data_IF_739067543090
#
_entry.id   IF_739067543090
#
_cell.length_a   1.000
_cell.length_b   1.000
_cell.length_c   1.000
_cell.angle_alpha   90.00
_cell.angle_beta   90.00
_cell.angle_gamma   90.00
#
_symmetry.space_group_name_H-M   'P 1'
#
loop_
_entity.id
_entity.type
_entity.pdbx_description
1 polymer ?
#
# COMPACT_ATOMS: atom_id res chain seq x y z
N UNK A 1 3.36 8.42 36.28
CA UNK A 1 4.32 7.99 36.50
C UNK A 1 4.34 6.47 37.19
N UNK A 2 5.24 5.87 37.01
CA UNK A 2 5.77 4.52 37.89
C UNK A 2 7.24 4.77 38.96
N UNK A 3 7.18 4.55 39.23
CA UNK A 3 8.57 5.61 40.34
C UNK A 3 8.88 6.73 39.82
N UNK A 4 10.32 6.59 39.36
CA UNK A 4 11.05 7.84 38.79
C UNK A 4 10.54 8.11 37.02
N UNK A 5 10.27 6.90 36.83
CA UNK A 5 9.99 6.54 34.89
C UNK A 5 8.36 7.83 34.67
N UNK A 6 8.48 8.82 34.01
CA UNK A 6 7.17 9.12 32.83
C UNK A 6 6.86 7.97 31.92
N UNK A 7 5.66 8.36 31.83
CA UNK A 7 4.83 6.94 31.15
C UNK A 7 3.38 7.92 30.85
N UNK A 8 2.80 7.41 29.97
CA UNK A 8 1.76 7.46 28.73
C UNK A 8 0.93 6.47 28.81
N UNK A 9 -0.02 6.08 29.24
CA UNK A 9 -0.96 5.68 28.52
C UNK A 9 -1.74 5.82 27.68
N UNK A 10 -1.78 5.67 27.14
CA UNK A 10 -3.15 5.72 25.64
C UNK A 10 -3.99 4.25 25.30
N UNK A 11 -5.06 4.30 25.44
CA UNK A 11 -6.36 3.72 25.35
C UNK A 11 -7.54 3.94 24.64
N UNK A 12 -8.51 3.09 23.80
CA UNK A 12 -9.32 3.56 22.91
C UNK A 12 -10.02 1.94 22.81
N UNK A 13 -11.37 2.79 22.08
CA UNK A 13 -12.20 1.39 21.84
C UNK A 13 -12.69 2.21 19.96
N UNK A 14 -12.85 1.09 19.35
CA UNK A 14 -13.02 1.41 17.89
C UNK A 14 -14.55 0.71 17.25
N UNK A 15 -15.54 1.37 16.65
CA UNK A 15 -16.57 0.41 15.86
C UNK A 15 -16.99 0.99 14.75
N UNK A 16 -16.88 -0.37 13.81
CA UNK A 16 -16.63 -0.37 11.86
C UNK A 16 -18.15 -1.17 11.82
N UNK A 17 -19.05 -0.60 11.17
CA UNK A 17 -19.94 -1.54 10.43
C UNK A 17 -20.23 -1.31 9.11
N UNK A 18 -19.81 -2.09 8.21
CA UNK A 18 -19.99 -1.81 6.71
C UNK A 18 -21.22 -2.94 6.31
N UNK A 19 -22.49 -2.01 5.55
CA UNK A 19 -23.16 -2.61 4.49
C UNK A 19 -23.63 -2.20 3.60
N UNK A 20 -23.30 -3.37 2.65
CA UNK A 20 -22.82 -3.35 1.00
C UNK A 20 -23.94 -4.02 0.40
N UNK A 21 -25.26 -3.95 0.01
CA UNK A 21 -26.19 -4.59 -0.82
C UNK A 21 -25.77 -4.25 -2.63
N UNK A 22 -26.24 -5.67 -2.97
CA UNK A 22 -26.58 -5.98 -4.04
C UNK A 22 -24.64 -6.30 -4.84
N UNK A 23 -24.24 -6.92 -3.83
CA UNK A 23 -22.44 -6.84 -4.29
C UNK A 23 -22.71 -7.65 -5.46
N UNK A 24 -22.16 -7.14 -6.52
CA UNK A 24 -22.64 -8.48 -7.89
C UNK A 24 -21.17 -8.85 -8.99
N UNK A 25 -21.79 -9.19 -9.53
CA UNK A 25 -20.16 -9.74 -10.87
C UNK A 25 -21.37 -10.47 -11.79
N UNK A 26 -21.28 -10.07 -12.83
CA UNK A 26 -22.11 -10.44 -13.88
C UNK A 26 -21.93 -10.55 -15.15
N UNK A 27 -22.08 -11.44 -16.22
CA UNK A 27 -21.90 -11.30 -17.31
C UNK A 27 -22.82 -10.24 -17.85
N UNK A 28 -22.58 -9.42 -18.85
CA UNK A 28 -23.37 -8.47 -19.62
C UNK A 28 -23.14 -8.67 -21.14
N UNK A 29 -24.42 -8.60 -21.70
CA UNK A 29 -24.19 -7.78 -23.27
C UNK A 29 -24.26 -6.37 -23.30
N UNK A 30 -23.01 -6.00 -24.00
CA UNK A 30 -23.64 -4.45 -24.55
C UNK A 30 -23.04 -3.56 -23.25
N UNK A 31 -23.21 -4.13 -21.97
CA UNK A 31 -22.50 -3.46 -20.35
C UNK A 31 -24.12 -2.84 -19.95
N UNK A 32 -25.13 -3.27 -20.64
CA UNK A 32 -26.46 -2.68 -20.69
C UNK A 32 -27.61 -3.94 -19.96
N UNK A 33 -27.75 -5.06 -20.73
CA UNK A 33 -28.06 -6.71 -20.19
C UNK A 33 -27.25 -7.26 -19.48
N UNK A 34 -27.79 -7.61 -18.41
CA UNK A 34 -27.31 -8.68 -17.64
C UNK A 34 -27.71 -10.15 -18.21
N UNK A 35 -26.95 -11.15 -18.49
CA UNK A 35 -27.13 -12.35 -18.84
C UNK A 35 -27.24 -13.63 -18.21
N UNK A 36 -26.30 -13.15 -16.99
CA UNK A 36 -25.79 -14.20 -15.76
C UNK A 36 -25.27 -13.06 -14.72
N UNK A 37 -25.75 -13.54 -13.81
CA UNK A 37 -25.00 -13.43 -12.49
C UNK A 37 -24.24 -14.33 -12.15
N UNK A 38 -22.79 -13.80 -11.87
CA UNK A 38 -21.85 -14.94 -11.63
C UNK A 38 -21.74 -14.88 -10.08
N UNK A 39 -21.63 -13.68 -9.33
CA UNK A 39 -22.06 -13.55 -7.73
C UNK A 39 -23.07 -12.30 -7.71
N UNK A 40 -23.99 -12.29 -6.39
CA UNK A 40 -24.82 -11.67 -6.62
C UNK A 40 -25.07 -11.86 -4.57
N UNK A 41 -25.00 -11.21 -4.21
CA UNK A 41 -24.81 -10.99 -2.66
C UNK A 41 -25.19 -9.61 -1.75
N UNK A 42 -25.70 -9.29 -0.72
CA UNK A 42 -25.71 -8.59 0.39
C UNK A 42 -24.78 -9.37 1.53
N UNK A 43 -23.56 -8.35 1.86
CA UNK A 43 -22.38 -7.94 3.22
C UNK A 43 -23.18 -7.06 4.67
N UNK A 44 -23.02 -7.69 6.03
CA UNK A 44 -22.71 -7.20 6.54
C UNK A 44 -21.71 -7.39 7.41
N UNK A 45 -20.75 -6.67 7.70
CA UNK A 45 -19.57 -6.76 8.88
C UNK A 45 -18.94 -5.77 9.34
N UNK A 46 -19.24 -6.12 11.20
CA UNK A 46 -18.63 -5.85 12.03
C UNK A 46 -17.36 -6.27 12.46
N UNK A 47 -16.55 -4.60 13.00
CA UNK A 47 -15.56 -5.00 13.54
C UNK A 47 -15.98 -4.14 15.08
N UNK A 48 -15.32 -4.61 15.87
CA UNK A 48 -15.78 -4.08 17.46
C UNK A 48 -13.54 -4.21 17.51
N UNK A 49 -13.42 -2.96 18.24
CA UNK A 49 -11.49 -3.25 18.54
C UNK A 49 -11.59 -2.17 20.04
N UNK A 50 -10.40 -2.94 20.46
CA UNK A 50 -10.03 -2.10 21.78
C UNK A 50 -8.96 -2.38 21.91
N UNK A 51 -8.07 -1.20 22.54
CA UNK A 51 -6.43 -1.20 22.45
C UNK A 51 -6.35 -0.27 23.82
N UNK A 52 -4.82 -0.79 24.13
CA UNK A 52 -3.81 0.09 24.78
C UNK A 52 -2.81 0.11 24.49
N UNK A 53 -1.98 1.43 24.91
CA UNK A 53 -0.60 1.58 24.97
C UNK A 53 0.09 2.13 25.85
N UNK A 54 1.58 1.52 26.23
CA UNK A 54 2.05 1.93 27.59
C UNK A 54 3.49 2.55 26.79
N UNK A 55 3.93 4.04 26.42
CA UNK A 55 4.98 4.73 26.62
C UNK A 55 5.73 4.62 28.46
N UNK A 56 6.78 4.18 27.72
CA UNK A 56 7.82 4.62 29.11
C UNK A 56 8.92 5.10 28.40
N UNK A 57 9.36 6.75 29.49
CA UNK A 57 10.72 7.92 28.95
C UNK A 57 11.26 7.26 30.09
N UNK A 58 12.60 6.74 29.16
CA UNK A 58 13.50 6.15 30.29
C UNK A 58 15.19 6.60 30.01
N UNK A 59 14.83 8.12 29.76
CA UNK A 59 15.89 8.72 29.10
C UNK A 59 16.39 9.06 27.76
N UNK A 60 17.49 7.92 27.30
CA UNK A 60 18.28 8.32 26.37
C UNK A 60 17.22 6.84 25.69
N UNK A 61 16.67 5.87 26.06
CA UNK A 61 15.45 4.66 25.73
C UNK A 61 14.05 5.09 26.09
N UNK A 62 13.49 5.40 24.86
CA UNK A 62 12.05 5.02 24.99
C UNK A 62 11.59 3.90 24.68
N UNK A 63 10.19 3.18 25.23
CA UNK A 63 9.53 2.19 25.08
C UNK A 63 8.41 2.21 24.86
N UNK A 64 8.09 2.10 23.96
CA UNK A 64 6.22 1.60 23.79
C UNK A 64 5.52 0.65 23.27
N UNK A 65 5.09 0.06 24.03
CA UNK A 65 4.24 -1.13 24.52
C UNK A 65 2.80 -1.44 24.26
N UNK A 66 2.16 -1.68 22.89
CA UNK A 66 0.89 -1.66 22.84
C UNK A 66 0.27 -3.14 22.63
N UNK A 67 -1.24 -3.25 22.65
CA UNK A 67 -2.03 -5.01 22.84
C UNK A 67 -3.32 -3.95 22.09
N UNK A 68 -3.84 -4.81 21.39
CA UNK A 68 -5.00 -4.49 20.40
C UNK A 68 -5.86 -5.47 20.46
N UNK A 69 -7.11 -6.03 20.77
CA UNK A 69 -7.99 -6.90 20.30
C UNK A 69 -9.08 -6.46 19.50
N UNK A 70 -8.91 -6.69 18.60
CA UNK A 70 -10.01 -6.68 17.38
C UNK A 70 -11.17 -8.33 17.47
N UNK A 71 -12.75 -8.32 17.27
CA UNK A 71 -14.18 -9.01 17.05
C UNK A 71 -14.37 -8.44 15.61
N UNK A 72 -14.36 -9.59 15.03
CA UNK A 72 -15.22 -9.32 13.89
C UNK A 72 -16.27 -10.29 13.91
N UNK A 73 -17.37 -10.17 13.12
CA UNK A 73 -18.56 -10.42 12.97
C UNK A 73 -18.55 -10.36 11.09
N UNK A 74 -19.15 -11.46 10.46
CA UNK A 74 -19.31 -11.42 8.84
C UNK A 74 -20.26 -11.50 8.76
N UNK A 75 -21.52 -11.37 8.45
CA UNK A 75 -22.88 -11.92 7.68
C UNK A 75 -22.87 -11.57 6.09
N UNK A 76 -23.24 -12.64 5.38
CA UNK A 76 -23.68 -12.77 3.77
C UNK A 76 -24.87 -13.59 3.54
N UNK A 77 -25.36 -12.80 2.52
CA UNK A 77 -26.39 -13.44 2.00
C UNK A 77 -26.61 -13.17 0.66
N UNK A 78 -25.91 -14.45 0.03
CA UNK A 78 -26.38 -15.36 -1.01
C UNK A 78 -27.28 -14.83 -2.11
N UNK A 79 -27.51 -14.06 -3.03
CA UNK A 79 -28.77 -14.12 -3.60
C UNK A 79 -28.97 -15.05 -4.58
N UNK A 80 -28.20 -15.78 -5.14
CA UNK A 80 -28.24 -16.59 -6.05
C UNK A 80 -28.59 -18.34 -5.42
N UNK A 81 -28.71 -18.24 -4.15
CA UNK A 81 -29.22 -19.30 -3.43
C UNK A 81 -30.65 -19.59 -3.90
N UNK A 82 -31.37 -21.20 -3.82
CA UNK A 82 -32.74 -21.03 -4.10
C UNK A 82 -33.06 -20.86 -2.81
N UNK A 83 -32.44 -21.35 -1.15
CA UNK A 83 -33.08 -20.83 -0.54
C UNK A 83 -32.56 -19.95 0.69
N UNK A 84 -33.52 -19.28 0.59
CA UNK A 84 -32.64 -17.83 1.85
C UNK A 84 -32.53 -18.58 3.24
N UNK A 85 -30.57 -18.04 2.72
CA UNK A 85 -29.64 -18.28 4.28
C UNK A 85 -28.68 -17.27 4.21
N UNK A 86 -29.04 -16.77 6.06
CA UNK A 86 -27.46 -15.67 5.91
C UNK A 86 -26.58 -16.72 6.14
N UNK A 87 -25.23 -16.43 5.79
CA UNK A 87 -24.28 -16.87 6.36
C UNK A 87 -23.63 -16.30 7.05
N UNK A 88 -22.79 -16.93 8.55
CA UNK A 88 -22.31 -16.05 9.32
C UNK A 88 -21.12 -16.26 10.12
N UNK A 89 -19.90 -15.92 10.31
CA UNK A 89 -18.54 -16.37 10.59
C UNK A 89 -18.76 -15.01 11.49
N UNK A 90 -17.52 -15.75 12.83
CA UNK A 90 -16.97 -14.37 13.88
C UNK A 90 -15.36 -14.88 14.19
N UNK A 91 -14.60 -13.88 14.33
CA UNK A 91 -13.50 -14.19 14.58
C UNK A 91 -12.39 -13.19 15.46
N UNK A 92 -11.65 -13.43 16.19
CA UNK A 92 -11.63 -12.36 17.75
C UNK A 92 -9.91 -12.43 16.87
N UNK A 93 -8.78 -11.40 17.01
CA UNK A 93 -7.28 -11.45 16.77
C UNK A 93 -6.55 -10.64 18.16
N UNK A 94 -5.88 -10.97 18.60
CA UNK A 94 -5.06 -10.19 19.93
C UNK A 94 -3.48 -9.61 19.04
N UNK A 95 -3.37 -8.42 18.74
CA UNK A 95 -1.91 -7.70 18.17
C UNK A 95 -1.35 -7.02 18.51
N UNK A 96 -0.01 -7.74 19.21
CA UNK A 96 0.65 -7.30 20.48
C UNK A 96 1.48 -6.23 19.39
N UNK A 97 2.28 -4.85 19.49
CA UNK A 97 2.98 -4.01 19.02
C UNK A 97 4.75 -3.81 20.25
N UNK A 98 5.85 -3.96 19.89
CA UNK A 98 6.37 -3.98 21.11
C UNK A 98 7.98 -2.70 19.90
N UNK A 99 8.25 -0.98 20.45
CA UNK A 99 8.31 -0.60 19.67
C UNK A 99 10.05 0.26 21.06
N UNK A 100 11.26 0.43 20.40
CA UNK A 100 12.39 0.82 21.31
C UNK A 100 12.52 2.24 20.43
N UNK A 101 12.94 3.41 21.07
CA UNK A 101 13.46 4.13 20.36
C UNK A 101 14.99 4.69 21.43
N UNK A 102 16.13 4.58 20.71
CA UNK A 102 17.17 5.25 21.16
C UNK A 102 18.05 6.78 20.65
N UNK A 103 17.91 7.51 21.88
CA UNK A 103 18.48 8.63 21.21
C UNK A 103 19.91 8.43 21.78
N UNK A 104 20.80 8.06 20.58
CA UNK A 104 22.16 8.11 20.66
C UNK A 104 22.85 9.49 20.54
N UNK A 105 22.30 10.35 19.99
CA UNK A 105 22.74 11.96 20.48
C UNK A 105 21.31 13.17 19.74
N UNK A 106 21.71 14.05 20.36
CA UNK A 106 20.33 15.26 20.01
C UNK A 106 20.42 15.20 18.48
N UNK A 107 21.14 14.92 17.64
CA UNK A 107 20.64 14.50 16.14
C UNK A 107 20.11 13.14 15.47
N UNK A 108 20.51 12.45 16.32
CA UNK A 108 20.46 10.43 15.85
C UNK A 108 19.83 9.98 16.62
N UNK A 109 18.86 9.20 16.45
CA UNK A 109 17.81 8.73 16.54
C UNK A 109 17.88 6.81 16.42
N UNK A 110 18.02 5.98 16.65
CA UNK A 110 17.54 4.79 16.09
C UNK A 110 16.57 4.04 16.74
N UNK A 111 15.87 3.32 16.27
CA UNK A 111 14.90 2.81 16.82
C UNK A 111 14.48 1.09 16.02
N UNK A 112 13.79 0.13 16.76
CA UNK A 112 13.55 -0.78 16.91
C UNK A 112 11.76 -1.13 16.63
N UNK A 113 11.28 -1.82 15.93
CA UNK A 113 10.02 -1.43 16.09
C UNK A 113 9.36 -3.01 15.42
N UNK A 114 8.65 -3.60 16.17
CA UNK A 114 8.01 -4.85 15.55
C UNK A 114 6.29 -4.98 16.37
N UNK A 115 5.51 -5.79 15.51
CA UNK A 115 4.12 -5.88 15.91
C UNK A 115 3.88 -7.04 14.86
N UNK A 116 2.47 -7.46 15.23
CA UNK A 116 1.57 -7.99 14.42
C UNK A 116 0.39 -7.46 13.91
N UNK A 117 0.49 -7.39 12.46
CA UNK A 117 -1.05 -7.20 12.32
C UNK A 117 -1.49 -8.09 11.70
N UNK A 118 -2.83 -7.70 11.00
CA UNK A 118 -3.56 -8.23 10.01
C UNK A 118 -4.41 -7.93 9.28
N UNK A 119 -5.00 -8.56 8.05
CA UNK A 119 -5.96 -8.54 7.21
C UNK A 119 -7.25 -9.06 7.68
N UNK A 120 -8.40 -8.80 7.13
CA UNK A 120 -9.62 -9.57 6.97
C UNK A 120 -9.70 -9.78 5.50
N UNK A 121 -10.55 -11.67 5.29
CA UNK A 121 -10.36 -11.75 4.19
C UNK A 121 -11.56 -11.64 3.86
N UNK A 122 -11.91 -11.62 2.41
CA UNK A 122 -13.53 -10.98 1.82
C UNK A 122 -14.75 -11.97 2.22
N UNK A 123 -15.61 -11.28 2.53
CA UNK A 123 -16.30 -12.04 3.36
C UNK A 123 -17.23 -12.83 2.74
N UNK A 124 -17.24 -12.75 1.88
CA UNK A 124 -17.79 -14.15 0.39
C UNK A 124 -17.16 -15.08 1.05
N UNK A 125 -15.93 -15.30 0.44
CA UNK A 125 -15.18 -16.60 0.82
C UNK A 125 -15.17 -16.45 2.14
N UNK A 126 -14.67 -16.14 3.50
CA UNK A 126 -15.28 -16.39 4.64
C UNK A 126 -16.45 -17.42 4.65
N UNK A 127 -17.15 -17.21 4.17
CA UNK A 127 -18.51 -17.68 4.81
C UNK A 127 -18.99 -18.69 3.63
N UNK A 128 -18.46 -18.65 2.73
CA UNK A 128 -19.14 -20.00 1.68
C UNK A 128 -17.80 -20.84 1.65
N UNK A 129 -16.51 -21.05 1.38
CA UNK A 129 -15.60 -22.08 1.65
C UNK A 129 -15.49 -22.60 2.86
N UNK A 130 -15.70 -22.01 4.18
CA UNK A 130 -15.47 -22.28 5.13
C UNK A 130 -13.58 -22.09 5.13
N UNK A 131 -13.35 -20.92 5.15
CA UNK A 131 -12.26 -20.72 5.31
C UNK A 131 -11.54 -20.83 6.41
N UNK A 132 -10.60 -21.75 6.95
CA UNK A 132 -10.03 -21.52 8.46
C UNK A 132 -8.94 -20.46 8.56
N UNK A 133 -8.22 -19.33 7.54
CA UNK A 133 -7.77 -18.46 7.48
C UNK A 133 -8.73 -16.97 7.52
N UNK A 134 -9.56 -16.47 8.84
CA UNK A 134 -10.61 -15.42 8.62
C UNK A 134 -9.96 -14.11 8.53
N UNK A 135 -8.80 -14.08 9.70
CA UNK A 135 -7.83 -12.89 10.07
C UNK A 135 -6.15 -13.11 9.87
N UNK A 136 -6.11 -13.33 8.85
CA UNK A 136 -4.46 -14.19 8.63
C UNK A 136 -3.32 -12.73 9.15
N UNK A 137 -2.56 -13.20 10.01
CA UNK A 137 -1.58 -12.18 10.45
C UNK A 137 -0.24 -11.84 9.70
N UNK A 138 -0.02 -10.56 9.82
CA UNK A 138 0.99 -9.91 9.09
C UNK A 138 2.39 -10.10 10.64
N UNK A 139 4.17 -10.63 10.33
CA UNK A 139 4.61 -10.43 11.39
C UNK A 139 5.65 -8.86 10.83
N UNK A 140 5.58 -8.05 11.49
CA UNK A 140 6.59 -6.90 11.20
C UNK A 140 8.22 -6.54 11.91
N UNK A 141 8.77 -6.67 11.43
CA UNK A 141 10.22 -5.85 12.38
C UNK A 141 10.89 -4.50 11.13
N UNK A 142 11.53 -3.91 12.09
CA UNK A 142 11.54 -2.40 11.19
C UNK A 142 12.61 -2.05 12.19
N UNK A 143 13.87 -1.91 11.76
CA UNK A 143 15.39 -1.15 11.96
C UNK A 143 15.35 -0.56 11.31
N UNK A 144 15.87 0.83 12.22
CA UNK A 144 16.24 2.15 11.01
C UNK A 144 16.49 3.24 12.56
N UNK A 145 16.94 4.26 11.18
CA UNK A 145 17.53 5.56 12.16
C UNK A 145 16.56 6.64 11.65
N UNK A 146 16.88 7.80 12.55
CA UNK A 146 16.38 8.97 12.26
C UNK A 146 17.33 9.98 12.60
N UNK A 147 18.43 10.75 10.98
CA UNK A 147 19.97 11.45 11.61
C UNK A 147 19.41 12.77 11.01
N UNK A 148 19.96 13.69 11.61
CA UNK A 148 20.20 15.10 11.41
C UNK A 148 21.41 15.38 11.33
N UNK A 149 22.59 14.74 10.65
CA UNK A 149 24.14 15.28 10.60
C UNK A 149 24.32 16.66 10.36
N UNK A 150 23.54 17.41 9.60
CA UNK A 150 23.49 19.04 9.20
C UNK A 150 21.99 19.45 9.91
N UNK A 151 21.75 20.69 10.05
CA UNK A 151 20.81 21.42 10.51
C UNK A 151 19.70 20.77 9.26
N UNK A 152 20.86 21.24 8.42
CA UNK A 152 19.23 21.43 6.88
C UNK A 152 19.30 20.14 6.04
N UNK A 153 19.79 18.56 6.91
CA UNK A 153 19.96 17.16 5.95
C UNK A 153 19.65 16.29 7.25
N UNK A 154 18.32 16.34 6.40
CA UNK A 154 17.26 14.58 7.45
C UNK A 154 17.76 13.66 6.33
N UNK A 155 18.45 12.38 7.05
CA UNK A 155 18.24 10.88 6.58
C UNK A 155 17.53 10.43 7.08
N UNK A 156 16.82 9.57 6.57
CA UNK A 156 16.04 8.44 7.67
C UNK A 156 16.62 6.73 6.93
N UNK A 157 16.67 6.02 7.00
CA UNK A 157 17.16 4.33 6.64
C UNK A 157 16.74 3.69 7.87
N UNK A 158 16.35 2.61 6.61
CA UNK A 158 15.42 1.60 7.59
C UNK A 158 15.73 -0.24 6.68
N UNK A 159 16.24 -0.94 7.97
CA UNK A 159 16.11 -2.17 7.53
C UNK A 159 14.81 -2.90 7.87
N UNK A 160 13.84 -3.56 6.80
CA UNK A 160 12.08 -4.17 7.35
C UNK A 160 12.37 -5.97 7.15
N UNK A 161 11.81 -6.16 7.92
CA UNK A 161 11.26 -7.45 7.14
C UNK A 161 9.50 -7.67 7.58
N UNK A 162 8.72 -8.37 6.63
CA UNK A 162 7.55 -8.61 6.66
C UNK A 162 7.19 -10.22 6.62
N UNK A 163 6.64 -10.83 7.30
CA UNK A 163 6.04 -12.20 7.26
C UNK A 163 4.38 -11.98 6.62
N UNK A 164 4.08 -12.72 5.92
CA UNK A 164 2.29 -12.66 5.60
C UNK A 164 1.81 -14.11 5.93
N UNK A 165 0.90 -14.75 6.71
CA UNK A 165 0.18 -15.55 6.69
C UNK A 165 -0.32 -16.35 5.44
N UNK A 166 -0.52 -15.47 4.84
CA UNK A 166 -1.52 -15.73 3.60
C UNK A 166 -1.32 -13.97 2.42
N UNK A 167 -1.03 -14.81 1.18
CA UNK A 167 -1.25 -13.24 0.22
C UNK A 167 -2.83 -13.29 -0.38
N UNK A 168 -2.76 -12.60 -1.30
CA UNK A 168 -3.96 -12.70 -1.53
C UNK A 168 -4.01 -12.58 -3.76
N UNK A 169 -4.47 -12.87 -4.50
CA UNK A 169 -4.62 -13.09 -6.02
C UNK A 169 -6.14 -12.96 -5.91
N UNK A 170 -6.80 -11.50 -6.84
CA UNK A 170 -7.86 -11.55 -7.14
C UNK A 170 -8.11 -11.74 -8.76
N UNK A 171 -8.88 -13.07 -8.88
CA UNK A 171 -9.19 -13.66 -10.37
C UNK A 171 -10.64 -12.62 -10.74
N UNK A 172 -10.07 -11.69 -11.51
CA UNK A 172 -11.16 -10.47 -12.11
C UNK A 172 -12.27 -11.39 -12.64
N UNK A 173 -12.16 -12.23 -13.27
CA UNK A 173 -13.38 -13.29 -14.40
C UNK A 173 -13.87 -14.18 -13.59
N UNK A 174 -13.59 -14.50 -12.75
CA UNK A 174 -14.30 -15.49 -11.87
C UNK A 174 -14.60 -14.61 -10.49
N UNK A 175 -14.77 -13.34 -9.94
CA UNK A 175 -15.20 -13.17 -8.92
C UNK A 175 -13.95 -13.55 -7.80
N UNK A 176 -13.16 -14.28 -7.78
CA UNK A 176 -12.71 -15.35 -6.66
C UNK A 176 -11.45 -14.56 -6.12
N UNK A 177 -11.86 -14.20 -4.74
CA UNK A 177 -10.32 -13.94 -4.00
C UNK A 177 -9.70 -15.76 -4.40
N UNK A 178 -8.34 -15.89 -4.66
CA UNK A 178 -7.84 -16.85 -4.12
C UNK A 178 -6.66 -16.65 -3.33
N UNK A 179 -6.93 -17.54 -2.15
CA UNK A 179 -6.05 -17.53 -1.02
C UNK A 179 -4.64 -18.06 -1.48
N UNK A 180 -3.38 -17.39 -2.04
CA UNK A 180 -2.24 -17.41 -2.22
C UNK A 180 -1.40 -17.80 -0.92
N UNK A 181 -0.18 -18.41 -0.91
CA UNK A 181 0.10 -19.18 0.51
C UNK A 181 0.80 -18.32 1.46
N UNK A 182 1.82 -18.57 2.53
CA UNK A 182 2.62 -17.50 2.79
C UNK A 182 4.01 -17.00 2.25
N UNK A 183 3.51 -15.98 2.56
CA UNK A 183 5.17 -14.76 1.93
C UNK A 183 6.21 -14.14 2.84
N UNK A 184 7.06 -13.99 2.22
CA UNK A 184 7.99 -13.08 3.21
C UNK A 184 8.53 -11.99 2.19
N UNK A 185 8.79 -10.51 2.97
CA UNK A 185 8.95 -9.55 2.44
C UNK A 185 10.49 -9.09 3.14
N UNK A 186 11.45 -8.47 2.86
CA UNK A 186 12.52 -7.51 3.29
C UNK A 186 13.68 -7.02 2.45
N UNK A 187 14.07 -5.92 3.05
CA UNK A 187 14.38 -5.21 2.04
C UNK A 187 14.83 -3.84 3.15
N UNK A 188 15.28 -2.53 2.38
CA UNK A 188 16.45 -1.54 2.77
C UNK A 188 15.11 -0.33 2.17
N UNK A 189 15.09 0.80 2.90
CA UNK A 189 14.86 2.53 2.74
C UNK A 189 15.68 2.82 3.27
N UNK A 190 15.83 3.79 2.12
CA UNK A 190 16.58 5.14 2.08
C UNK A 190 15.56 6.69 2.06
N UNK A 191 15.60 7.24 2.94
CA UNK A 191 14.98 9.10 2.42
C UNK A 191 15.73 9.82 3.01
N UNK A 192 16.46 10.89 1.60
CA UNK A 192 16.45 11.96 2.09
C UNK A 192 15.88 13.25 1.98
N UNK A 193 16.30 14.19 2.80
CA UNK A 193 15.97 15.32 2.73
C UNK A 193 16.69 16.31 3.00
N UNK A 194 17.08 17.39 1.77
CA UNK A 194 18.29 18.49 2.18
C UNK A 194 17.64 19.68 1.77
N UNK A 195 17.96 20.39 2.79
CA UNK A 195 17.46 22.29 2.33
C UNK A 195 18.34 22.97 1.71
N UNK A 196 18.98 22.84 0.28
CA UNK A 196 20.11 23.96 -0.16
C UNK A 196 20.22 25.12 0.37
N UNK A 197 19.05 25.76 0.50
CA UNK A 197 18.74 26.98 1.26
C UNK A 197 17.70 27.77 1.28
N UNK A 198 16.81 28.76 1.45
CA UNK A 198 15.66 29.11 2.11
C UNK A 198 14.50 28.64 0.93
N UNK A 199 15.07 28.64 -0.55
CA UNK A 199 13.72 28.39 -1.35
C UNK A 199 14.19 27.52 -2.18
N UNK A 200 15.34 26.53 -2.20
CA UNK A 200 15.24 25.20 -2.94
C UNK A 200 16.13 24.37 -1.93
N UNK A 201 15.43 23.08 -2.28
CA UNK A 201 14.83 22.09 -1.66
C UNK A 201 15.55 20.43 -2.69
N UNK A 202 15.68 19.83 -2.12
CA UNK A 202 15.77 18.32 -2.36
C UNK A 202 15.23 17.12 -1.83
N UNK A 203 14.73 16.25 -2.34
CA UNK A 203 13.93 15.15 -1.72
C UNK A 203 14.55 13.59 -2.51
N UNK A 204 14.37 12.60 -1.74
CA UNK A 204 14.66 11.44 -2.46
C UNK A 204 14.26 10.52 -1.62
N UNK A 205 13.54 9.26 -1.81
CA UNK A 205 13.27 8.01 -1.31
C UNK A 205 13.64 6.57 -1.98
N UNK A 206 14.09 5.79 -2.15
CA UNK A 206 14.93 4.69 -2.49
C UNK A 206 14.29 3.85 -1.85
N UNK A 207 14.21 2.40 -2.42
CA UNK A 207 13.44 1.11 -1.74
C UNK A 207 14.11 -0.19 -2.34
N UNK A 208 15.20 -1.04 -1.92
CA UNK A 208 15.28 -2.21 -2.23
C UNK A 208 14.53 -2.89 -1.89
N UNK A 209 13.51 -4.16 -2.52
CA UNK A 209 12.82 -4.93 -1.98
C UNK A 209 13.22 -6.48 -2.42
N UNK A 210 12.99 -7.49 -1.46
CA UNK A 210 13.17 -9.17 -2.00
C UNK A 210 11.38 -9.49 -1.50
N UNK A 211 10.99 -9.83 -2.17
CA UNK A 211 9.57 -10.62 -2.13
C UNK A 211 9.57 -11.72 -2.53
N UNK A 212 8.59 -12.96 -1.79
CA UNK A 212 8.83 -14.15 -1.95
C UNK A 212 7.46 -14.95 -1.33
N UNK A 213 7.33 -15.60 -2.00
CA UNK A 213 5.74 -17.06 -1.73
C UNK A 213 7.24 -17.99 -1.04
N UNK A 214 6.80 -18.62 0.22
CA UNK A 214 7.44 -19.55 0.84
C UNK A 214 7.05 -20.61 1.06
N UNK A 215 6.28 -20.69 0.76
CA UNK A 215 5.33 -22.35 0.39
C UNK A 215 5.50 -23.04 -1.32
N UNK A 216 5.96 -22.06 -1.92
CA UNK A 216 6.30 -22.25 -3.63
C UNK A 216 7.55 -22.31 -3.99
N UNK A 217 8.14 -23.66 -5.19
CA UNK A 217 9.29 -23.74 -4.85
C UNK A 217 10.16 -22.74 -5.78
N UNK A 218 11.69 -23.16 -5.30
CA UNK A 218 12.29 -21.73 -5.78
C UNK A 218 12.55 -21.57 -7.81
N UNK A 219 12.42 -20.54 -7.71
CA UNK A 219 12.06 -20.34 -9.25
C UNK A 219 10.65 -19.84 -9.53
N UNK A 220 9.55 -20.60 -8.84
CA UNK A 220 8.55 -20.31 -9.26
C UNK A 220 7.77 -19.46 -7.97
N UNK A 221 8.63 -18.64 -7.26
CA UNK A 221 7.86 -18.06 -5.96
C UNK A 221 8.47 -16.67 -5.96
N UNK A 222 8.03 -15.97 -7.47
CA UNK A 222 8.23 -14.99 -7.33
C UNK A 222 6.64 -14.09 -6.97
N UNK A 223 6.40 -12.71 -6.19
CA UNK A 223 5.35 -12.21 -5.82
C UNK A 223 5.06 -11.49 -7.08
N UNK A 224 3.93 -11.75 -7.67
CA UNK A 224 3.72 -10.64 -9.01
C UNK A 224 3.38 -9.70 -8.95
N UNK A 225 4.13 -8.96 -10.20
CA UNK A 225 4.00 -7.41 -9.71
C UNK A 225 4.79 -6.47 -8.59
N UNK A 226 5.56 -7.47 -7.60
CA UNK A 226 5.89 -6.64 -6.41
C UNK A 226 7.51 -6.23 -6.31
N UNK A 227 7.48 -4.52 -6.10
CA UNK A 227 8.66 -3.87 -7.18
C UNK A 227 9.90 -4.67 -5.90
N UNK A 228 11.42 -4.37 -6.96
CA UNK A 228 12.23 -4.81 -6.47
C UNK A 228 13.40 -3.48 -6.37
N UNK A 229 13.00 -2.64 -6.97
CA UNK A 229 13.60 -1.38 -6.86
C UNK A 229 12.81 -0.19 -6.85
N UNK A 230 12.50 0.97 -6.36
CA UNK A 230 11.73 1.97 -6.66
C UNK A 230 12.48 3.22 -6.24
N UNK A 231 12.78 4.26 -7.24
CA UNK A 231 13.19 5.40 -6.10
C UNK A 231 12.27 6.25 -6.62
N UNK A 232 12.01 7.09 -6.01
CA UNK A 232 11.41 8.79 -6.36
C UNK A 232 12.20 9.73 -5.42
N UNK A 233 11.82 10.75 -5.99
CA UNK A 233 12.50 12.56 -6.09
C UNK A 233 12.20 13.41 -6.49
N UNK A 234 13.27 14.35 -6.56
CA UNK A 234 12.94 15.97 -6.81
C UNK A 234 13.82 17.05 -6.37
N UNK A 235 13.22 18.12 -7.15
CA UNK A 235 13.91 19.62 -6.84
C UNK A 235 12.47 20.28 -6.51
N UNK A 236 12.58 21.08 -4.98
CA UNK A 236 11.24 22.32 -5.28
C UNK A 236 12.32 23.73 -4.86
N UNK A 237 11.35 24.39 -5.76
CA UNK A 237 11.24 25.94 -5.31
C UNK A 237 10.44 26.59 -4.48
N UNK A 238 10.43 27.56 -3.80
CA UNK A 238 9.24 27.44 -2.62
C UNK A 238 9.44 29.43 -2.64
N UNK A 239 8.92 30.18 -2.94
CA UNK A 239 8.82 31.84 -2.97
C UNK A 239 10.03 32.19 -3.39
N UNK A 240 10.63 31.46 -4.91
CA UNK A 240 12.04 32.66 -5.06
C UNK A 240 10.97 33.60 -5.84
N UNK A 241 11.29 34.86 -5.54
CA UNK A 241 10.71 35.62 -6.61
C UNK A 241 9.62 36.00 -6.58
N UNK A 242 8.64 35.22 -5.94
CA UNK A 242 7.07 34.88 -6.37
C UNK A 242 7.15 33.18 -6.93
N UNK A 243 7.88 32.40 -7.49
CA UNK A 243 8.20 31.35 -7.99
C UNK A 243 7.67 30.41 -7.38
N UNK A 244 7.13 29.75 -7.23
CA UNK A 244 7.32 28.14 -6.14
C UNK A 244 7.00 27.27 -7.61
N UNK A 245 7.50 25.77 -7.05
CA UNK A 245 7.10 24.97 -8.23
C UNK A 245 8.06 23.59 -8.05
N UNK A 246 8.53 22.54 -8.72
CA UNK A 246 9.47 21.57 -8.37
C UNK A 246 9.46 20.60 -10.24
N UNK A 247 10.48 20.00 -9.86
CA UNK A 247 10.34 18.76 -10.82
C UNK A 247 10.54 17.96 -10.06
N UNK A 248 9.98 16.53 -10.56
CA UNK A 248 9.74 15.20 -9.99
C UNK A 248 9.67 14.05 -10.32
N UNK A 249 10.21 13.22 -10.15
CA UNK A 249 10.80 12.15 -10.84
C UNK A 249 10.32 10.80 -9.98
N UNK A 250 10.26 9.82 -10.75
CA UNK A 250 9.31 8.28 -10.84
C UNK A 250 10.16 7.07 -11.08
N UNK A 251 10.85 6.48 -10.51
CA UNK A 251 11.62 5.00 -11.45
C UNK A 251 10.77 3.82 -10.75
N UNK A 252 10.57 2.83 -11.55
CA UNK A 252 9.98 1.98 -10.96
C UNK A 252 10.80 1.20 -11.86
N UNK A 253 11.18 -0.11 -11.14
CA UNK A 253 12.04 -1.25 -12.22
C UNK A 253 11.50 -2.15 -12.74
N UNK A 254 11.89 -3.24 -13.26
CA UNK A 254 10.86 -4.28 -14.29
C UNK A 254 11.36 -5.16 -13.09
N UNK A 255 10.10 -5.60 -13.26
CA UNK A 255 9.70 -7.44 -12.20
C UNK A 255 8.60 -8.16 -12.99
N UNK A 256 8.20 -9.72 -12.07
CA UNK A 256 7.54 -10.65 -12.50
C UNK A 256 6.40 -10.00 -12.65
N UNK A 257 5.74 -10.54 -13.88
CA UNK A 257 4.22 -10.62 -13.99
C UNK A 257 3.52 -11.58 -13.47
N UNK A 258 4.45 -12.78 -13.13
CA UNK A 258 3.86 -14.09 -12.76
C UNK A 258 4.93 -14.40 -11.82
N UNK A 259 4.90 -15.68 -11.58
CA UNK A 259 5.20 -16.66 -10.02
C UNK A 259 6.24 -17.14 -10.83
N UNK A 260 6.57 -17.39 -11.93
CA UNK A 260 8.10 -17.97 -12.58
C UNK A 260 8.73 -16.94 -13.56
N UNK A 261 8.59 -15.82 -13.39
CA UNK A 261 8.89 -14.37 -14.19
C UNK A 261 9.23 -14.72 -15.19
N UNK A 262 8.35 -15.53 -15.95
CA UNK A 262 8.37 -16.01 -17.62
C UNK A 262 8.18 -14.92 -18.45
N UNK A 263 7.22 -13.93 -17.69
CA UNK A 263 6.39 -12.33 -17.96
C UNK A 263 6.58 -11.55 -17.21
N UNK A 264 7.43 -10.49 -17.70
CA UNK A 264 7.56 -9.27 -17.11
C UNK A 264 6.73 -8.39 -17.69
N UNK A 265 6.45 -7.85 -16.39
CA UNK A 265 5.86 -6.35 -16.31
C UNK A 265 7.45 -5.35 -16.27
N UNK A 266 7.11 -4.46 -17.37
CA UNK A 266 8.04 -3.24 -17.58
C UNK A 266 8.31 -2.40 -16.73
N UNK A 267 9.25 -1.94 -16.16
CA UNK A 267 9.47 -0.56 -15.18
C UNK A 267 9.26 1.09 -16.05
N UNK A 268 9.89 1.82 -15.29
CA UNK A 268 9.56 3.05 -15.83
C UNK A 268 10.36 4.30 -15.48
N UNK A 269 10.55 4.80 -16.33
CA UNK A 269 11.49 6.45 -15.23
C UNK A 269 10.40 7.84 -15.77
N UNK A 270 9.41 8.59 -15.36
CA UNK A 270 8.48 9.13 -15.79
C UNK A 270 9.14 10.40 -14.91
N UNK A 271 9.39 11.79 -15.29
CA UNK A 271 9.57 13.07 -14.69
C UNK A 271 8.28 14.03 -15.06
N UNK A 272 7.91 14.74 -14.00
CA UNK A 272 6.17 15.75 -13.65
C UNK A 272 7.22 16.93 -13.27
N UNK A 273 7.01 18.15 -14.06
CA UNK A 273 7.14 19.71 -13.44
C UNK A 273 6.03 20.26 -13.38
N UNK A 274 6.21 21.14 -12.38
CA UNK A 274 4.73 22.25 -11.97
C UNK A 274 5.94 23.37 -11.70
N UNK A 275 5.29 24.69 -12.30
CA UNK A 275 5.60 26.02 -11.56
C UNK A 275 4.64 26.85 -11.55
N UNK A 276 4.49 27.50 -10.77
CA UNK A 276 3.22 29.01 -10.29
C UNK A 276 4.12 29.94 -9.60
N UNK A 277 3.73 31.11 -10.16
CA UNK A 277 4.12 32.52 -9.90
C UNK A 277 3.03 33.36 -9.40
N UNK A 278 3.47 33.75 -8.41
CA UNK A 278 1.92 34.83 -7.31
C UNK A 278 2.04 35.92 -8.03
N UNK A 279 0.66 36.57 -7.90
CA UNK A 279 -0.08 37.89 -8.29
C UNK A 279 -0.86 38.27 -7.29
N UNK A 280 -0.32 38.63 -6.07
CA UNK A 280 -1.32 39.11 -5.04
C UNK A 280 -1.90 37.79 -4.75
N UNK A 281 -3.04 38.18 -5.04
CA UNK A 281 -4.57 37.47 -4.84
C UNK A 281 -4.51 36.14 -6.27
N UNK A 282 -3.74 36.68 -7.15
CA UNK A 282 -3.89 35.66 -8.41
C UNK A 282 -2.99 34.87 -8.27
N UNK A 283 -2.67 33.20 -8.43
CA UNK A 283 -1.83 32.65 -8.80
C UNK A 283 -1.81 31.76 -10.19
N UNK A 284 -0.89 32.31 -10.81
CA UNK A 284 -0.75 31.48 -12.09
C UNK A 284 -0.11 29.68 -12.11
N UNK A 285 -0.37 29.03 -12.78
CA UNK A 285 0.11 27.71 -12.85
C UNK A 285 0.47 27.21 -14.00
N UNK A 286 1.31 26.21 -14.03
CA UNK A 286 1.95 25.54 -15.23
C UNK A 286 1.88 24.34 -14.45
N UNK A 287 1.52 22.87 -15.26
CA UNK A 287 1.51 21.55 -14.73
C UNK A 287 1.61 21.24 -16.13
N UNK A 288 2.98 19.83 -16.18
CA UNK A 288 3.58 19.35 -16.79
C UNK A 288 3.47 17.65 -16.58
N UNK A 289 2.16 17.16 -16.76
CA UNK A 289 2.92 15.40 -16.70
C UNK A 289 3.54 14.27 -17.69
N UNK A 290 4.38 13.83 -17.39
CA UNK A 290 5.58 13.69 -18.32
C UNK A 290 6.51 13.96 -19.39
N UNK A 291 6.77 15.10 -18.53
CA UNK A 291 7.71 16.43 -19.69
C UNK A 291 8.71 15.72 -20.42
N UNK A 292 9.09 14.48 -20.17
CA UNK A 292 9.81 14.05 -21.47
C UNK A 292 9.49 13.03 -22.83
N UNK A 293 7.93 12.58 -22.38
CA UNK A 293 6.64 12.39 -23.15
C UNK A 293 7.38 10.34 -23.51
N UNK A 294 7.71 9.73 -22.29
CA UNK A 294 8.28 8.67 -22.33
C UNK A 294 7.18 7.91 -22.38
N UNK A 295 6.99 6.75 -22.90
CA UNK A 295 6.32 5.69 -23.01
C UNK A 295 6.36 4.74 -22.26
N UNK A 296 5.23 4.64 -21.31
CA UNK A 296 5.04 3.77 -20.23
C UNK A 296 3.86 2.94 -19.95
N UNK A 297 3.54 2.20 -19.05
CA UNK A 297 2.70 1.35 -18.95
C UNK A 297 2.53 1.13 -17.32
N UNK A 298 1.00 2.21 -16.85
CA UNK A 298 0.81 2.73 -15.16
C UNK A 298 0.03 1.28 -14.76
N UNK A 299 -0.37 0.57 -15.25
CA UNK A 299 -0.58 -0.71 -14.80
C UNK A 299 -0.78 -1.80 -15.63
N UNK A 300 -0.35 -3.23 -14.88
CA UNK A 300 0.35 -4.13 -16.24
C UNK A 300 -0.43 -5.21 -15.14
N UNK A 301 -0.35 -6.65 -15.64
CA UNK A 301 -1.14 -7.43 -15.64
C UNK A 301 -0.71 -8.71 -16.46
N UNK A 302 -0.37 -10.22 -15.52
CA UNK A 302 -0.39 -10.98 -16.34
C UNK A 302 -1.47 -11.63 -16.70
N UNK A 303 -1.89 -11.87 -17.55
CA UNK A 303 -3.80 -12.20 -18.03
C UNK A 303 -3.66 -13.11 -18.96
N UNK A 304 -4.80 -14.07 -18.81
CA UNK A 304 -4.80 -15.45 -20.12
C UNK A 304 -5.73 -14.68 -20.71
N UNK A 305 -5.88 -14.43 -22.21
CA UNK A 305 -7.09 -13.94 -22.96
C UNK A 305 -6.90 -14.64 -24.15
N UNK A 306 -7.62 -14.49 -25.20
CA UNK A 306 -7.65 -15.43 -26.48
C UNK A 306 -8.58 -13.75 -27.95
N UNK A 307 -7.92 -13.66 -28.50
CA UNK A 307 -8.55 -12.63 -29.71
C UNK A 307 -9.34 -13.86 -30.61
N UNK A 308 -10.05 -13.10 -31.58
CA UNK A 308 -11.38 -13.64 -32.53
C UNK A 308 -10.01 -15.13 -32.92
N UNK A 309 -9.10 -14.37 -33.79
CA UNK A 309 -8.57 -14.83 -34.71
C UNK A 309 -7.17 -16.16 -33.88
N UNK A 310 -7.40 -16.44 -32.66
CA UNK A 310 -6.51 -17.09 -31.78
C UNK A 310 -7.17 -18.61 -31.28
N UNK A 311 -6.15 -19.62 -31.50
CA UNK A 311 -6.83 -20.98 -31.30
C UNK A 311 -6.60 -21.47 -30.51
N UNK A 312 -6.06 -20.94 -29.38
CA UNK A 312 -5.89 -21.40 -27.98
C UNK A 312 -5.59 -19.96 -27.11
N UNK A 313 -5.42 -19.86 -25.80
CA UNK A 313 -5.79 -18.71 -25.30
C UNK A 313 -4.00 -18.39 -25.39
N UNK A 314 -3.36 -17.32 -24.85
CA UNK A 314 -2.20 -16.70 -24.48
C UNK A 314 -2.13 -16.26 -23.18
N UNK A 315 -1.19 -16.47 -22.47
CA UNK A 315 -1.50 -15.37 -20.91
C UNK A 315 0.22 -14.00 -21.58
N UNK A 316 -0.48 -12.74 -21.51
CA UNK A 316 0.53 -12.02 -21.84
C UNK A 316 0.53 -10.33 -21.15
N UNK A 317 1.12 -9.96 -21.41
CA UNK A 317 0.65 -8.55 -20.14
C UNK A 317 -0.68 -7.20 -20.70
N UNK A 318 -1.52 -7.32 -19.85
CA UNK A 318 -2.39 -6.39 -20.38
C UNK A 318 -2.51 -5.30 -19.65
N UNK A 319 -2.43 -4.02 -20.05
CA UNK A 319 -1.97 -2.41 -19.23
C UNK A 319 -2.75 -1.96 -20.06
N UNK A 320 -2.70 -0.37 -18.63
CA UNK A 320 -3.38 1.04 -19.45
C UNK A 320 -2.09 1.92 -19.57
N UNK A 321 -1.68 2.37 -21.26
CA UNK A 321 -0.42 2.99 -21.01
C UNK A 321 -0.83 4.33 -20.34
N UNK A 322 0.70 4.60 -19.84
CA UNK A 322 0.69 5.36 -19.01
C UNK A 322 0.06 7.32 -19.78
N UNK A 323 0.10 8.04 -18.69
CA UNK A 323 -0.19 9.51 -19.40
C UNK A 323 0.93 9.61 -20.12
N UNK A 324 0.71 10.14 -21.74
CA UNK A 324 1.57 10.70 -22.76
C UNK A 324 1.71 12.78 -22.06
N UNK A 325 2.94 13.17 -22.57
CA UNK A 325 3.19 14.71 -22.50
C UNK A 325 1.83 15.28 -22.54
N UNK A 326 1.67 15.61 -21.03
CA UNK A 326 0.45 16.43 -20.90
C UNK A 326 0.29 17.99 -20.34
N UNK A 327 0.19 18.85 -20.66
CA UNK A 327 0.25 20.34 -20.18
C UNK A 327 -1.36 21.09 -19.81
N UNK A 328 -0.92 21.46 -18.68
CA UNK A 328 -2.41 21.84 -17.86
C UNK A 328 -1.95 23.45 -17.21
N UNK A 329 -2.97 24.98 -17.76
CA UNK A 329 -2.55 25.78 -16.97
C UNK A 329 -3.70 25.84 -15.85
N UNK A 330 -3.40 26.12 -14.76
CA UNK A 330 -3.91 26.40 -13.69
C UNK A 330 -4.44 28.24 -13.47
N UNK A 331 -5.35 28.60 -12.95
CA UNK A 331 -5.96 30.02 -12.52
C UNK A 331 -6.35 29.94 -11.04
N UNK A 332 -5.59 30.55 -9.66
CA UNK A 332 -6.33 30.44 -9.15
C UNK A 332 -6.52 32.04 -8.02
N UNK A 333 -7.18 32.12 -7.55
CA UNK A 333 -8.16 33.41 -7.03
C UNK A 333 -8.10 32.74 -5.61
N UNK A 334 -7.42 33.68 -4.87
CA UNK A 334 -7.86 34.09 -3.00
C UNK A 334 -8.38 34.95 -2.84
N UNK A 335 -9.48 34.81 -2.05
CA UNK A 335 -10.30 35.85 -1.73
C UNK A 335 -10.36 36.00 -0.13
#
# INVERSE_FOLDING_TARGET
RLGNTDLTVTSGFSLRHDIVSDLELSKTLNRTTVLENIQLGDLNQTNLGAYANVEFDLGKLKVSSAIRLDYFKFLYHDKLQINYQTLSETKSILSPKLNFYFEAQENLQFYLKSGIGFHSNDARVIVSQNSKDILPKAYGLDVGNIWKPFPKIILNSAMWYLFLEQEFVYVGDAGIVEPSGKSERFGLDLGIRYQFNDWLFFDTDATVTHARSTDDPKGENYIPLAPDFTLTGGLSINNLDNFSGGIRFRYLDDRPANEDNSIVAKGYFVTDFNMNYSLKNVTLGIVIENLFDTEWNETQFATESRLQNETQSVEEIHFTPGTPFFLKAIITYKF
#
